data_IF_256742490774
#
_entry.id   IF_256742490774
#
_cell.length_a   1.000
_cell.length_b   1.000
_cell.length_c   1.000
_cell.angle_alpha   90.00
_cell.angle_beta   90.00
_cell.angle_gamma   90.00
#
_symmetry.space_group_name_H-M   'P 1'
#
loop_
_entity.id
_entity.type
_entity.pdbx_description
1 polymer ?
#
# COMPACT_ATOMS: atom_id res chain seq x y z
N UNK A 1 -11.77 0.49 17.40
CA UNK A 1 -11.05 0.66 16.96
C UNK A 1 -11.62 1.54 15.71
N UNK A 2 -12.48 0.97 15.29
CA UNK A 2 -13.38 1.53 13.85
C UNK A 2 -13.80 2.49 14.49
N UNK A 3 -15.10 2.98 15.57
CA UNK A 3 -15.67 3.63 16.28
C UNK A 3 -14.83 5.11 16.41
N UNK A 4 -13.38 4.54 17.11
CA UNK A 4 -12.53 5.72 17.35
C UNK A 4 -11.82 6.68 16.54
N UNK A 5 -11.42 5.82 15.17
CA UNK A 5 -10.51 6.29 14.45
C UNK A 5 -11.11 7.55 13.55
N UNK A 6 -9.85 8.78 13.97
CA UNK A 6 -10.32 10.07 12.98
C UNK A 6 -9.07 10.09 12.56
N UNK A 7 -9.14 11.37 11.19
CA UNK A 7 -8.03 11.75 10.60
C UNK A 7 -7.80 12.75 11.21
N UNK A 8 -6.41 12.53 11.72
CA UNK A 8 -5.64 13.17 12.97
C UNK A 8 -4.95 14.20 11.92
N UNK A 9 -4.68 16.07 12.35
CA UNK A 9 -3.80 16.70 11.09
C UNK A 9 -2.98 17.77 12.52
N UNK A 10 -3.25 17.61 13.89
CA UNK A 10 -2.32 18.20 14.38
C UNK A 10 -1.11 16.92 15.17
N UNK A 11 -0.05 16.72 14.27
CA UNK A 11 0.85 16.46 15.15
C UNK A 11 2.21 16.95 15.93
N UNK A 12 2.76 16.22 16.97
CA UNK A 12 3.87 16.79 17.77
C UNK A 12 4.74 16.19 16.66
N UNK A 13 5.69 17.04 16.36
CA UNK A 13 6.87 16.73 15.17
C UNK A 13 8.24 16.40 15.58
N UNK A 14 8.50 16.60 17.13
CA UNK A 14 8.89 16.25 17.73
C UNK A 14 9.22 14.80 18.64
N UNK A 15 8.09 14.26 18.41
CA UNK A 15 7.45 12.81 19.35
C UNK A 15 7.96 11.67 18.42
N UNK A 16 9.18 10.91 18.32
CA UNK A 16 9.40 9.98 17.65
C UNK A 16 8.20 9.15 17.51
N UNK A 17 8.32 8.25 16.52
CA UNK A 17 7.44 6.74 16.32
C UNK A 17 8.58 5.76 16.50
N UNK A 18 8.14 4.92 17.40
CA UNK A 18 8.75 3.45 17.43
C UNK A 18 8.61 2.74 16.06
N UNK A 19 10.09 2.07 15.78
CA UNK A 19 9.66 1.37 14.55
C UNK A 19 9.16 0.06 14.45
N UNK A 20 8.88 -0.45 15.57
CA UNK A 20 7.82 -1.54 16.15
C UNK A 20 6.92 -1.29 15.83
N UNK A 21 6.28 -0.40 16.14
CA UNK A 21 4.74 0.50 15.70
C UNK A 21 4.94 0.61 14.42
N UNK A 22 5.69 1.07 13.56
CA UNK A 22 5.83 1.22 11.85
C UNK A 22 5.44 -0.17 11.03
N UNK A 23 6.35 -0.90 11.91
CA UNK A 23 6.48 -2.65 10.86
C UNK A 23 5.13 -3.01 11.65
N UNK A 24 4.33 -2.52 12.63
CA UNK A 24 3.19 -3.42 12.79
C UNK A 24 1.94 -2.62 11.32
N UNK A 25 2.51 -1.66 11.54
CA UNK A 25 1.01 -0.60 10.44
C UNK A 25 1.82 -1.52 8.54
N UNK A 26 2.98 -1.48 8.68
CA UNK A 26 3.30 -1.87 7.23
C UNK A 26 2.81 -3.62 6.91
N UNK A 27 2.85 -4.29 8.03
CA UNK A 27 2.62 -5.58 8.22
C UNK A 27 1.03 -5.94 8.08
N UNK A 28 0.16 -4.95 8.49
CA UNK A 28 -1.50 -4.64 8.30
C UNK A 28 -1.28 -4.65 6.81
N UNK A 29 -0.78 -3.48 6.05
CA UNK A 29 -1.10 -3.30 4.50
C UNK A 29 -0.73 -4.31 4.26
N UNK A 30 0.21 -5.07 4.65
CA UNK A 30 0.88 -6.49 3.58
C UNK A 30 -0.08 -7.47 3.52
N UNK A 31 -0.76 -7.81 4.54
CA UNK A 31 -1.68 -9.14 4.81
C UNK A 31 -2.98 -8.51 4.54
N UNK A 32 -3.07 -7.53 4.12
CA UNK A 32 -4.40 -6.67 3.16
C UNK A 32 -5.20 -7.96 2.09
N UNK A 33 -6.33 -8.19 2.08
CA UNK A 33 -6.74 -8.99 0.83
C UNK A 33 -6.76 -8.09 -0.24
N UNK A 34 -6.27 -8.40 -1.48
CA UNK A 34 -6.23 -8.31 -2.77
C UNK A 34 -6.47 -9.27 -3.90
N UNK A 35 -7.13 -8.86 -5.12
CA UNK A 35 -7.29 -9.83 -6.19
C UNK A 35 -6.02 -10.15 -6.19
N UNK A 36 -6.14 -11.70 -6.77
CA UNK A 36 -4.88 -12.33 -7.20
C UNK A 36 -3.57 -12.56 -6.57
N UNK A 37 -3.86 -12.12 -5.54
CA UNK A 37 -2.52 -12.20 -4.01
C UNK A 37 -2.07 -11.51 -5.07
N UNK A 38 -2.00 -10.47 -5.72
CA UNK A 38 -0.98 -9.91 -6.54
C UNK A 38 0.15 -8.69 -5.67
N UNK A 39 -0.63 -8.04 -4.56
CA UNK A 39 0.28 -7.28 -3.72
C UNK A 39 0.77 -6.54 -4.41
N UNK A 40 -0.33 -5.13 -5.24
CA UNK A 40 0.22 -4.08 -5.92
C UNK A 40 0.80 -2.88 -4.74
N UNK A 41 0.37 -2.83 -3.81
CA UNK A 41 0.63 -1.60 -2.62
C UNK A 41 2.35 -1.54 -2.37
N UNK A 42 2.84 -0.68 -3.05
CA UNK A 42 3.86 -0.59 -2.61
C UNK A 42 4.43 0.94 -1.46
N UNK A 43 5.02 0.39 -0.39
CA UNK A 43 5.27 1.70 0.66
C UNK A 43 6.53 1.81 1.43
N UNK A 44 6.75 3.57 0.79
CA UNK A 44 8.12 3.71 1.25
C UNK A 44 8.05 4.99 3.01
N UNK A 45 8.76 4.14 3.64
CA UNK A 45 8.42 5.40 5.05
C UNK A 45 10.07 6.08 4.98
N UNK A 46 9.65 7.49 5.31
CA UNK A 46 10.24 8.61 5.57
C UNK A 46 10.33 9.23 6.83
N UNK A 47 11.12 9.25 7.59
CA UNK A 47 11.37 10.50 8.80
C UNK A 47 11.36 11.51 8.26
N UNK A 48 10.80 12.52 8.98
CA UNK A 48 10.00 14.22 7.99
C UNK A 48 11.62 15.04 8.36
N UNK A 49 12.17 14.69 9.50
CA UNK A 49 13.71 15.02 9.87
C UNK A 49 14.30 14.78 8.92
N UNK A 50 14.49 13.64 8.17
CA UNK A 50 15.22 13.32 6.89
C UNK A 50 14.85 14.12 5.37
N UNK A 51 13.99 14.58 5.49
CA UNK A 51 12.95 15.30 4.13
C UNK A 51 14.26 16.35 4.57
N UNK A 52 14.84 16.97 3.10
CA UNK A 52 15.49 18.38 3.36
C UNK A 52 13.89 19.20 3.45
N UNK A 53 14.21 20.02 3.56
CA UNK A 53 13.38 21.47 3.89
C UNK A 53 13.00 21.74 2.81
N UNK A 54 13.45 22.56 1.42
CA UNK A 54 12.94 22.29 0.37
C UNK A 54 11.90 21.76 -0.67
N UNK A 55 12.61 20.06 -0.14
CA UNK A 55 11.84 19.01 -0.90
C UNK A 55 10.51 19.16 0.21
N UNK A 56 10.44 18.86 1.07
CA UNK A 56 9.28 19.06 2.06
C UNK A 56 8.50 20.00 1.53
N UNK A 57 8.61 21.56 1.95
CA UNK A 57 7.99 22.19 0.78
C UNK A 57 7.14 22.35 -0.30
N UNK A 58 8.30 21.57 -1.21
CA UNK A 58 7.52 21.06 -2.52
C UNK A 58 6.74 20.03 -2.75
N UNK A 59 6.29 19.18 -1.72
CA UNK A 59 5.73 18.01 -1.24
C UNK A 59 4.58 18.26 -1.12
N UNK A 60 4.56 19.58 -0.60
CA UNK A 60 2.91 20.14 0.58
C UNK A 60 2.05 20.28 -0.99
N UNK A 61 0.54 20.18 -0.44
CA UNK A 61 -0.83 20.34 -1.30
C UNK A 61 -1.20 21.80 0.11
N UNK A 62 -1.91 22.40 -1.16
CA UNK A 62 -2.71 23.09 -0.51
C UNK A 62 -3.64 23.31 0.88
N UNK A 63 -4.39 21.92 0.65
CA UNK A 63 -5.05 21.27 2.27
C UNK A 63 -4.27 20.21 2.95
N UNK A 64 -3.35 19.64 2.53
CA UNK A 64 -2.61 18.52 3.36
C UNK A 64 -1.37 19.31 4.04
N UNK A 65 -0.59 20.19 3.55
CA UNK A 65 1.05 21.44 3.65
C UNK A 65 0.93 20.68 5.16
N UNK A 66 0.27 20.97 6.30
CA UNK A 66 0.41 21.36 7.44
C UNK A 66 0.03 19.91 8.43
N UNK A 67 -0.66 18.77 7.40
CA UNK A 67 -0.62 17.31 7.83
C UNK A 67 0.80 16.91 7.45
N UNK A 68 1.85 17.39 6.58
CA UNK A 68 2.90 16.91 6.04
C UNK A 68 3.96 17.48 6.47
N UNK A 69 3.69 18.56 6.95
CA UNK A 69 4.87 19.34 7.84
C UNK A 69 4.98 19.00 8.99
N UNK A 70 4.02 18.29 9.98
CA UNK A 70 3.73 18.48 11.59
C UNK A 70 4.32 16.65 11.71
N UNK A 71 3.66 15.79 10.84
CA UNK A 71 3.56 14.08 10.74
C UNK A 71 5.36 13.85 11.00
N UNK A 72 5.42 13.45 11.99
CA UNK A 72 7.25 12.95 12.32
C UNK A 72 7.33 11.91 11.38
N UNK A 73 6.27 10.91 10.70
CA UNK A 73 6.72 10.13 9.63
C UNK A 73 5.83 9.97 8.60
N UNK A 74 5.96 9.86 7.75
CA UNK A 74 5.50 10.06 6.53
C UNK A 74 5.36 8.75 5.70
N UNK A 75 4.73 8.02 5.17
CA UNK A 75 4.30 6.53 4.21
C UNK A 75 4.07 6.77 2.98
N UNK A 76 4.78 6.92 2.04
CA UNK A 76 4.36 7.34 0.75
C UNK A 76 3.86 5.48 0.17
N UNK A 77 2.56 5.72 -0.47
CA UNK A 77 2.40 4.44 -1.21
C UNK A 77 2.03 4.89 -2.37
N UNK A 78 2.04 3.47 -3.16
CA UNK A 78 2.28 3.47 -4.33
C UNK A 78 1.59 2.52 -5.01
N UNK A 79 0.66 2.60 -6.49
CA UNK A 79 0.41 1.37 -7.03
C UNK A 79 1.53 0.51 -7.90
N UNK A 80 1.85 -0.57 -7.84
CA UNK A 80 2.66 -1.13 -9.15
C UNK A 80 2.07 -2.19 -9.84
N UNK A 81 1.56 -1.11 -11.34
CA UNK A 81 0.78 -1.45 -12.22
C UNK A 81 1.40 -2.77 -12.62
N UNK A 82 2.80 -2.70 -12.44
CA UNK A 82 3.36 -3.85 -13.76
C UNK A 82 3.46 -5.19 -12.67
N UNK A 83 2.74 -5.35 -11.34
CA UNK A 83 3.46 -6.40 -10.59
C UNK A 83 3.06 -7.89 -11.10
N UNK A 84 1.62 -7.83 -11.58
CA UNK A 84 1.08 -8.88 -12.64
C UNK A 84 1.74 -9.71 -13.59
N UNK A 85 1.96 -8.58 -14.54
CA UNK A 85 2.85 -9.14 -15.92
C UNK A 85 4.44 -9.57 -15.04
N UNK A 86 5.24 -9.12 -14.32
CA UNK A 86 6.31 -9.60 -13.97
C UNK A 86 5.95 -11.01 -12.93
N UNK A 87 5.14 -11.21 -12.05
CA UNK A 87 5.10 -12.49 -11.48
C UNK A 87 4.32 -13.65 -12.15
N UNK A 88 3.59 -13.63 -13.12
CA UNK A 88 3.34 -14.22 -14.18
C UNK A 88 2.45 -15.29 -13.28
N UNK A 89 1.43 -14.79 -12.69
CA UNK A 89 0.73 -16.30 -12.15
C UNK A 89 1.74 -16.86 -10.76
N UNK A 90 2.41 -16.42 -10.41
CA UNK A 90 3.54 -16.84 -9.29
C UNK A 90 3.12 -17.09 -7.85
N UNK A 91 2.22 -16.10 -7.53
CA UNK A 91 1.30 -15.71 -6.35
C UNK A 91 0.21 -16.35 -6.61
N UNK A 92 -0.89 -16.81 -7.07
CA UNK A 92 -1.43 -17.82 -6.94
C UNK A 92 -0.94 -19.30 -7.30
N UNK A 93 0.37 -19.62 -7.87
CA UNK A 93 0.67 -20.77 -7.46
C UNK A 93 1.39 -20.94 -6.02
N UNK A 94 2.13 -20.24 -5.68
CA UNK A 94 1.98 -19.99 -4.21
C UNK A 94 0.70 -20.34 -3.02
N UNK A 95 -0.12 -19.56 -3.44
CA UNK A 95 -1.70 -19.94 -2.98
C UNK A 95 -2.38 -21.90 -2.94
N UNK A 96 -1.74 -22.16 -4.50
CA UNK A 96 -1.64 -23.42 -4.62
C UNK A 96 -1.14 -24.28 -3.96
N UNK A 97 0.28 -23.66 -3.61
CA UNK A 97 1.38 -25.03 -2.74
C UNK A 97 0.93 -25.00 -1.35
N UNK A 98 0.37 -24.05 -0.80
CA UNK A 98 0.31 -23.81 0.52
C UNK A 98 -1.29 -24.43 0.83
N UNK A 99 -2.39 -24.78 -0.05
CA UNK A 99 -3.60 -25.42 -0.02
C UNK A 99 -4.40 -24.34 0.11
N UNK A 100 -3.95 -23.05 -0.04
CA UNK A 100 -4.78 -21.92 -0.07
C UNK A 100 -6.25 -22.08 -1.32
N UNK A 101 -5.54 -22.15 -2.73
CA UNK A 101 -6.38 -22.67 -3.43
C UNK A 101 -6.73 -24.34 -3.63
N UNK A 102 -7.68 -24.55 -3.20
CA UNK A 102 -8.06 -26.20 -3.38
C UNK A 102 -7.40 -26.63 -4.69
N UNK A 103 -6.83 -27.58 -4.89
CA UNK A 103 -6.49 -29.03 -5.64
C UNK A 103 -7.93 -29.88 -6.36
N UNK A 104 -8.67 -30.15 -5.43
CA UNK A 104 -10.29 -30.64 -6.08
C UNK A 104 -11.52 -29.89 -6.56
N UNK A 105 -10.63 -28.58 -6.59
CA UNK A 105 -11.57 -27.26 -7.14
C UNK A 105 -10.99 -27.25 -9.27
N UNK A 106 -9.68 -27.67 -9.18
CA UNK A 106 -8.80 -28.00 -10.40
C UNK A 106 -8.06 -26.55 -10.60
N UNK A 107 -7.66 -26.28 -9.11
CA UNK A 107 -6.28 -25.36 -8.98
C UNK A 107 -5.33 -26.07 -9.00
N UNK A 108 -4.38 -26.01 -10.00
CA UNK A 108 -3.07 -26.24 -10.32
C UNK A 108 -1.92 -25.23 -11.10
N UNK A 109 -0.77 -25.63 -10.38
CA UNK A 109 0.09 -24.91 -11.61
C UNK A 109 -0.05 -24.64 -12.96
N UNK A 110 -0.34 -26.06 -13.79
CA UNK A 110 -0.56 -25.70 -14.51
C UNK A 110 -1.79 -25.13 -15.29
N UNK A 111 -2.91 -25.28 -14.13
CA UNK A 111 -4.24 -24.43 -14.33
C UNK A 111 -3.78 -23.40 -14.68
N UNK A 112 -2.69 -22.82 -13.54
CA UNK A 112 -2.50 -20.94 -13.31
C UNK A 112 -1.96 -20.89 -14.71
N UNK A 113 -0.64 -21.31 -15.51
CA UNK A 113 0.32 -21.46 -16.89
C UNK A 113 -0.66 -21.51 -17.90
N UNK A 114 -1.59 -22.29 -18.01
CA UNK A 114 -2.24 -22.96 -19.52
C UNK A 114 -3.36 -21.78 -19.99
N UNK A 115 -4.63 -21.34 -18.67
CA UNK A 115 -5.23 -20.96 -18.45
C UNK A 115 -5.77 -20.03 -17.18
N UNK A 116 -5.13 -19.73 -16.24
CA UNK A 116 -5.51 -18.49 -15.57
C UNK A 116 -4.64 -17.24 -16.04
N UNK A 117 -3.57 -17.44 -16.42
CA UNK A 117 -2.59 -16.48 -16.53
C UNK A 117 -2.85 -15.77 -18.12
N UNK A 118 -2.98 -16.66 -18.81
CA UNK A 118 -2.69 -16.15 -20.33
C UNK A 118 -4.63 -15.88 -20.76
N UNK A 119 -5.76 -16.17 -19.74
CA UNK A 119 -7.05 -16.24 -20.19
C UNK A 119 -7.72 -14.68 -19.47
N UNK A 120 -6.72 -14.67 -18.61
CA UNK A 120 -7.44 -14.05 -17.73
C UNK A 120 -6.75 -13.20 -16.59
N UNK A 121 -5.44 -13.04 -16.87
CA UNK A 121 -4.65 -12.23 -15.98
C UNK A 121 -3.97 -11.17 -16.81
N UNK A 122 -3.15 -11.76 -17.90
CA UNK A 122 -2.75 -11.40 -18.93
C UNK A 122 -3.68 -10.22 -19.27
N UNK A 123 -4.82 -10.40 -20.04
CA UNK A 123 -5.68 -9.30 -20.59
C UNK A 123 -6.44 -8.46 -19.67
N UNK A 124 -6.39 -9.35 -17.99
CA UNK A 124 -6.93 -8.14 -17.33
C UNK A 124 -6.08 -6.80 -17.11
N UNK A 125 -4.76 -6.64 -17.65
CA UNK A 125 -3.55 -6.07 -17.41
C UNK A 125 -3.92 -5.18 -18.13
N UNK A 126 -4.32 -5.29 -19.82
CA UNK A 126 -4.76 -3.94 -20.71
C UNK A 126 -6.38 -3.69 -20.17
N UNK A 127 -7.32 -4.06 -19.53
CA UNK A 127 -7.98 -3.46 -19.00
C UNK A 127 -8.45 -1.75 -18.59
N UNK A 128 -8.69 -0.86 -18.77
CA UNK A 128 -9.41 0.26 -18.00
C UNK A 128 -10.06 0.36 -16.98
N UNK A 129 -10.26 -1.19 -16.43
CA UNK A 129 -11.00 -1.35 -15.17
C UNK A 129 -9.56 -1.75 -14.40
N UNK A 130 -8.41 -2.02 -14.39
CA UNK A 130 -7.38 -2.76 -14.03
C UNK A 130 -7.14 -1.73 -12.80
N UNK A 131 -6.31 -0.46 -13.21
CA UNK A 131 -5.96 0.42 -12.70
C UNK A 131 -7.28 0.75 -11.01
N UNK A 132 -8.45 0.59 -11.65
CA UNK A 132 -9.40 1.26 -10.77
C UNK A 132 -9.21 -0.13 -9.88
N UNK A 133 -9.40 -1.40 -10.02
CA UNK A 133 -9.64 -2.63 -9.50
C UNK A 133 -8.03 -2.46 -8.08
N UNK A 134 -7.15 -2.46 -8.52
CA UNK A 134 -5.99 -2.67 -7.81
C UNK A 134 -6.01 -1.12 -6.84
N UNK A 135 -6.15 -0.20 -7.57
CA UNK A 135 -6.55 0.86 -6.06
C UNK A 135 -7.29 1.11 -5.15
N UNK A 136 -8.68 -0.08 -5.69
CA UNK A 136 -9.13 -0.43 -4.60
C UNK A 136 -8.82 -1.26 -3.25
N UNK A 137 -8.30 -2.12 -3.90
CA UNK A 137 -7.25 -3.36 -2.74
C UNK A 137 -6.15 -2.18 -2.06
N UNK A 138 -5.62 -1.18 -3.12
CA UNK A 138 -4.35 -0.17 -2.27
C UNK A 138 -4.96 0.62 -0.94
N UNK A 139 -6.03 0.74 -1.37
CA UNK A 139 -7.14 1.56 -0.32
C UNK A 139 -7.50 0.93 0.67
N UNK A 140 -7.88 -0.50 0.56
CA UNK A 140 -8.25 -1.45 1.86
C UNK A 140 -7.29 -1.65 2.54
N UNK A 141 -5.87 -1.86 1.81
CA UNK A 141 -4.52 -1.95 3.05
C UNK A 141 -3.95 -0.76 3.65
N UNK A 142 -4.61 0.48 3.15
CA UNK A 142 -3.99 1.55 3.35
C UNK A 142 -4.91 1.90 4.89
N UNK A 143 -6.07 1.30 4.79
CA UNK A 143 -7.37 1.75 5.44
C UNK A 143 -7.02 0.77 6.70
N UNK A 144 -6.34 -0.71 6.54
CA UNK A 144 -6.06 -2.06 7.44
C UNK A 144 -4.75 -0.83 8.34
N UNK A 145 -3.74 -0.32 7.53
CA UNK A 145 -3.16 0.78 8.04
C UNK A 145 -3.48 1.42 8.87
N UNK A 146 -3.58 2.53 8.29
CA UNK A 146 -4.69 3.37 9.48
C UNK A 146 -5.39 2.79 10.96
N UNK A 147 -5.91 1.54 10.53
CA UNK A 147 -6.33 1.14 11.64
C UNK A 147 -5.58 0.87 13.15
N UNK A 148 -4.65 0.13 12.54
CA UNK A 148 -3.28 -0.45 13.03
C UNK A 148 -2.61 0.59 13.90
N UNK A 149 -2.76 2.33 13.28
CA UNK A 149 -1.86 3.29 13.75
C UNK A 149 -2.69 3.08 15.03
N UNK A 150 -4.08 3.22 14.88
CA UNK A 150 -4.82 3.59 16.29
C UNK A 150 -4.69 2.55 17.00
N UNK A 151 -4.76 1.25 16.90
CA UNK A 151 -4.08 0.31 17.82
C UNK A 151 -3.32 0.77 18.63
N UNK A 152 -2.49 1.08 18.01
CA UNK A 152 -0.81 1.53 18.31
C UNK A 152 -0.83 2.70 19.28
N UNK A 153 -2.01 3.49 19.20
CA UNK A 153 -2.17 4.36 20.00
C UNK A 153 -1.25 5.65 19.36
N UNK A 154 -1.42 5.64 18.15
CA UNK A 154 -1.01 6.83 17.13
C UNK A 154 -2.16 7.78 15.93
N UNK A 155 -1.79 8.81 16.04
CA UNK A 155 -2.63 9.69 15.19
C UNK A 155 -2.59 9.11 13.99
N UNK A 156 -3.44 9.16 13.04
CA UNK A 156 -2.75 9.25 11.63
C UNK A 156 -3.71 10.00 10.79
N UNK A 157 -3.62 10.58 9.38
CA UNK A 157 -4.11 10.84 8.18
C UNK A 157 -4.06 10.31 6.85
N UNK A 158 -4.62 10.09 6.30
CA UNK A 158 -4.30 9.95 4.85
C UNK A 158 -4.83 11.23 4.16
N UNK A 159 -3.41 11.53 2.93
CA UNK A 159 -3.31 12.72 2.43
C UNK A 159 -2.59 12.76 1.20
N UNK A 160 -3.11 14.00 0.41
CA UNK A 160 -2.59 13.40 -0.78
C UNK A 160 -0.96 14.23 -1.01
N UNK A 161 -0.14 14.03 -1.92
CA UNK A 161 1.13 14.86 -1.95
C UNK A 161 1.65 14.92 -3.09
N UNK A 162 2.36 16.15 -3.62
CA UNK A 162 3.07 16.47 -4.69
C UNK A 162 3.83 15.08 -5.30
N UNK A 163 3.20 14.33 -6.05
CA UNK A 163 4.04 12.89 -6.91
C UNK A 163 5.34 13.46 -7.89
N UNK A 164 5.34 14.49 -7.94
CA UNK A 164 6.92 14.89 -9.21
C UNK A 164 8.20 15.39 -7.71
N UNK A 165 7.79 15.86 -6.52
CA UNK A 165 9.11 15.65 -5.62
C UNK A 165 9.13 14.59 -4.75
N UNK A 166 7.57 13.95 -4.78
CA UNK A 166 8.26 12.72 -4.05
C UNK A 166 8.76 11.51 -5.23
N UNK A 167 8.96 11.55 -5.71
CA UNK A 167 9.69 11.09 -7.08
C UNK A 167 10.57 10.91 -7.01
N UNK A 168 11.49 12.24 -7.06
CA UNK A 168 12.75 12.49 -6.87
C UNK A 168 13.23 12.29 -5.49
N UNK A 169 12.59 12.41 -4.13
CA UNK A 169 13.20 12.13 -2.75
C UNK A 169 13.25 10.86 -2.74
N UNK A 170 12.35 9.60 -3.60
CA UNK A 170 12.68 8.57 -2.99
C UNK A 170 12.80 7.72 -4.55
N UNK A 171 13.33 7.94 -5.39
CA UNK A 171 13.92 7.41 -6.53
C UNK A 171 12.63 7.11 -7.46
#
# INVERSE_FOLDING_TARGET
>A
VLGGRRSIRFFDPDRQVERAKIQRILEAMRIASCAVNAHWLRAVVVNRAEIPAATLEALKTPVAGLVQELAPVHIYCYLDAGVVTRVKGARLKQLVDVGALNPTHGWSHRFVDESVYPQILEPMTKSPGYLVSSAFDCGGAGTQGLLIAVDEGLGACWTAFNPVPAKELLG
#
